data_IF_579147033644
#
_entry.id   IF_579147033644
#
_cell.length_a   1.000
_cell.length_b   1.000
_cell.length_c   1.000
_cell.angle_alpha   90.00
_cell.angle_beta   90.00
_cell.angle_gamma   90.00
#
_symmetry.space_group_name_H-M   'P 1'
#
loop_
_entity.id
_entity.type
_entity.pdbx_description
1 polymer ?
#
# COMPACT_ATOMS: atom_id res chain seq x y z
N UNK A 1 13.83 -1.55 -8.11
CA UNK A 1 13.66 0.06 -8.17
C UNK A 1 14.78 0.51 -8.56
N UNK A 2 14.72 0.78 -10.18
CA UNK A 2 16.10 1.67 -10.51
C UNK A 2 16.31 3.47 -10.05
N UNK A 3 16.97 3.93 -9.33
CA UNK A 3 17.44 5.29 -8.26
C UNK A 3 18.71 5.97 -9.35
N UNK A 4 18.15 7.21 -9.89
CA UNK A 4 19.52 8.07 -10.68
C UNK A 4 20.20 8.78 -9.21
N UNK A 5 21.38 8.51 -9.00
CA UNK A 5 22.44 8.76 -8.27
C UNK A 5 22.85 10.39 -8.49
N UNK A 6 22.89 10.48 -9.89
CA UNK A 6 24.06 12.10 -10.67
C UNK A 6 22.68 13.10 -11.18
N UNK A 7 22.20 13.78 -10.29
CA UNK A 7 21.66 15.17 -10.85
C UNK A 7 22.58 16.12 -11.72
N UNK A 8 23.42 16.13 -12.30
CA UNK A 8 24.02 16.58 -13.38
C UNK A 8 24.11 16.26 -14.64
N UNK A 9 23.33 15.22 -14.57
CA UNK A 9 22.80 14.43 -16.35
C UNK A 9 21.48 14.38 -16.28
N UNK A 10 20.91 15.05 -17.66
CA UNK A 10 19.17 15.16 -18.35
C UNK A 10 18.81 14.10 -18.59
N UNK A 11 17.96 13.62 -18.30
CA UNK A 11 17.36 12.35 -19.08
C UNK A 11 16.60 13.35 -19.97
N UNK A 12 16.72 12.85 -21.42
CA UNK A 12 15.68 13.26 -22.91
C UNK A 12 14.77 12.52 -22.88
N UNK A 13 13.79 12.63 -23.70
CA UNK A 13 12.54 11.77 -24.08
C UNK A 13 13.08 12.43 -25.89
N UNK A 14 12.81 11.13 -26.05
CA UNK A 14 12.52 11.12 -27.44
C UNK A 14 11.51 10.59 -28.14
N UNK A 15 10.86 11.14 -29.34
CA UNK A 15 9.24 10.60 -30.01
C UNK A 15 9.88 10.06 -31.23
N UNK A 16 9.08 8.68 -31.66
CA UNK A 16 9.15 8.47 -33.07
C UNK A 16 7.98 9.36 -33.84
N UNK A 17 7.16 9.91 -33.43
CA UNK A 17 5.69 10.50 -33.93
C UNK A 17 6.04 11.92 -33.58
N UNK A 18 6.12 13.38 -34.65
CA UNK A 18 6.47 14.60 -34.31
C UNK A 18 5.00 15.20 -33.44
N UNK A 19 3.77 14.69 -33.78
CA UNK A 19 2.72 14.64 -33.44
C UNK A 19 1.82 14.68 -32.11
N UNK A 20 2.50 13.40 -31.39
CA UNK A 20 2.81 12.64 -30.11
C UNK A 20 3.93 13.87 -29.11
N UNK A 21 5.27 13.97 -29.69
CA UNK A 21 5.92 15.27 -28.89
C UNK A 21 5.04 16.04 -29.15
N UNK A 22 4.36 16.88 -30.09
CA UNK A 22 4.16 18.22 -29.63
C UNK A 22 3.09 18.18 -28.66
N UNK A 23 2.07 17.00 -28.72
CA UNK A 23 0.67 17.27 -27.83
C UNK A 23 1.10 17.31 -26.52
N UNK A 24 2.51 15.86 -26.19
CA UNK A 24 2.92 16.47 -24.72
C UNK A 24 3.51 17.61 -24.52
N UNK A 25 4.10 17.96 -25.34
CA UNK A 25 4.57 19.21 -24.87
C UNK A 25 3.95 20.47 -24.71
N UNK A 26 2.84 20.87 -25.34
CA UNK A 26 1.39 21.82 -25.51
C UNK A 26 0.59 21.49 -24.00
N UNK A 27 0.62 20.33 -23.55
CA UNK A 27 0.27 19.53 -22.09
C UNK A 27 1.28 20.05 -20.96
N UNK A 28 2.26 19.93 -21.20
CA UNK A 28 3.08 19.76 -20.39
C UNK A 28 3.25 21.45 -20.02
N UNK A 29 3.27 22.84 -21.14
CA UNK A 29 3.65 24.21 -20.98
C UNK A 29 2.17 24.31 -20.23
N UNK A 30 0.83 23.96 -20.82
CA UNK A 30 -0.67 24.31 -19.87
C UNK A 30 -0.50 23.60 -18.49
N UNK A 31 0.53 23.02 -17.95
CA UNK A 31 0.06 21.87 -16.86
C UNK A 31 1.38 22.64 -15.55
N UNK A 32 2.23 23.66 -16.62
CA UNK A 32 3.44 24.07 -15.67
C UNK A 32 3.08 26.02 -15.52
N UNK A 33 2.35 26.29 -16.66
CA UNK A 33 1.72 27.35 -16.93
C UNK A 33 0.82 27.81 -15.87
N UNK A 34 0.02 26.71 -14.89
CA UNK A 34 -0.26 27.62 -14.10
C UNK A 34 -0.32 26.48 -12.95
N UNK A 35 0.55 27.11 -12.03
CA UNK A 35 1.51 26.37 -10.86
C UNK A 35 0.32 25.87 -9.83
N UNK A 36 -1.07 27.03 -9.84
CA UNK A 36 -2.11 26.55 -8.92
C UNK A 36 -2.33 24.52 -9.39
N UNK A 37 -2.06 24.27 -10.34
CA UNK A 37 -2.28 22.96 -10.96
C UNK A 37 -1.52 21.73 -10.71
N UNK A 38 -0.17 22.12 -10.47
CA UNK A 38 1.27 21.77 -9.87
C UNK A 38 1.39 21.47 -8.67
N UNK A 39 0.12 22.25 -7.43
CA UNK A 39 0.15 21.57 -6.43
C UNK A 39 -0.30 19.77 -6.38
N UNK A 40 1.02 19.26 -6.38
CA UNK A 40 0.72 17.41 -5.91
C UNK A 40 -0.52 17.71 -4.50
N UNK A 41 -1.56 17.27 -5.18
CA UNK A 41 -2.97 17.16 -4.47
C UNK A 41 -2.41 17.40 -3.21
N UNK A 42 -2.13 17.71 -2.44
CA UNK A 42 -2.20 17.92 -0.45
C UNK A 42 -4.15 17.54 -0.50
N UNK A 43 -4.18 16.43 0.11
CA UNK A 43 -5.98 16.77 0.62
C UNK A 43 -6.58 17.62 1.19
N UNK A 44 -6.89 18.68 0.05
CA UNK A 44 -7.08 19.92 0.06
C UNK A 44 -9.06 19.80 -0.07
N UNK A 45 -9.45 19.42 1.22
CA UNK A 45 -11.13 19.69 1.21
C UNK A 45 -11.65 20.74 0.45
N UNK A 46 -12.49 19.90 -1.12
CA UNK A 46 -13.55 20.71 -1.51
C UNK A 46 -14.77 20.52 -0.78
N UNK A 47 -15.21 21.39 0.06
CA UNK A 47 -16.92 21.65 0.74
C UNK A 47 -17.38 21.55 -0.41
N UNK A 48 -17.86 20.06 -0.43
CA UNK A 48 -19.08 19.72 -1.31
C UNK A 48 -20.65 20.03 -0.46
N UNK A 49 -21.09 20.71 -1.56
CA UNK A 49 -22.42 21.16 -1.23
C UNK A 49 -23.40 20.06 -0.68
N UNK A 50 -24.14 19.94 0.14
CA UNK A 50 -24.75 18.56 0.71
C UNK A 50 -25.86 17.50 0.23
N UNK A 51 -24.78 16.63 -0.67
CA UNK A 51 -25.86 16.04 -1.55
C UNK A 51 -26.94 15.58 -0.28
N UNK A 52 -27.84 15.08 -0.53
CA UNK A 52 -29.36 14.06 0.32
C UNK A 52 -28.78 13.30 1.00
N UNK A 53 -28.74 12.59 1.91
CA UNK A 53 -27.91 11.48 2.93
C UNK A 53 -27.98 10.32 2.11
N UNK A 54 -26.58 9.83 1.72
CA UNK A 54 -26.67 8.39 0.73
C UNK A 54 -27.76 7.31 1.70
N UNK A 55 -28.52 6.63 1.45
CA UNK A 55 -29.33 5.47 1.38
C UNK A 55 -27.95 4.70 2.15
N UNK A 56 -27.76 4.33 3.47
CA UNK A 56 -26.76 3.72 3.94
C UNK A 56 -26.58 2.45 3.45
N UNK A 57 -25.72 2.12 2.21
CA UNK A 57 -25.65 0.46 1.82
C UNK A 57 -25.10 -0.04 3.00
N UNK A 58 -25.67 -1.18 3.66
CA UNK A 58 -24.68 -1.90 4.92
C UNK A 58 -23.96 -2.72 4.11
N UNK A 59 -22.62 -2.26 4.21
CA UNK A 59 -21.87 -3.20 3.65
C UNK A 59 -22.01 -4.65 4.37
N UNK A 60 -21.55 -5.45 3.19
CA UNK A 60 -21.85 -7.32 4.09
C UNK A 60 -20.67 -7.09 5.52
N UNK A 61 -20.86 -8.03 6.28
CA UNK A 61 -20.06 -7.69 7.50
C UNK A 61 -18.82 -8.63 6.88
N UNK A 62 -17.45 -8.58 6.88
CA UNK A 62 -16.38 -9.23 7.05
C UNK A 62 -16.06 -10.80 6.72
N UNK A 63 -17.49 -11.38 7.54
CA UNK A 63 -17.43 -12.47 7.53
C UNK A 63 -18.09 -13.29 6.48
N UNK A 64 -18.53 -12.73 5.62
CA UNK A 64 -19.97 -12.92 4.39
C UNK A 64 -18.74 -12.76 3.15
N UNK A 65 -17.85 -11.74 2.96
CA UNK A 65 -17.16 -11.89 1.62
C UNK A 65 -15.75 -12.74 1.74
N UNK A 66 -16.07 -13.57 3.38
CA UNK A 66 -14.74 -14.63 2.79
C UNK A 66 -14.81 -15.85 3.08
N UNK A 67 -15.94 -16.61 2.40
CA UNK A 67 -15.95 -17.61 2.22
C UNK A 67 -15.64 -18.33 0.46
N UNK A 68 -14.48 -19.23 0.45
CA UNK A 68 -14.13 -20.33 1.56
C UNK A 68 -12.55 -19.16 1.26
N UNK A 69 -12.24 -18.61 2.65
CA UNK A 69 -11.11 -17.61 2.45
C UNK A 69 -10.42 -18.65 3.52
N UNK A 70 -9.59 -19.29 3.35
CA UNK A 70 -7.98 -19.96 3.80
C UNK A 70 -7.37 -19.01 5.21
N UNK A 71 -8.56 -17.66 5.15
CA UNK A 71 -7.42 -16.43 6.65
C UNK A 71 -8.57 -16.91 7.60
N UNK A 72 -7.51 -16.84 8.35
CA UNK A 72 -7.91 -17.61 9.88
C UNK A 72 -7.71 -16.24 10.66
N UNK A 73 -8.57 -15.31 10.86
CA UNK A 73 -8.19 -14.05 12.06
C UNK A 73 -7.88 -14.67 13.55
N UNK A 74 -7.16 -14.44 13.63
CA UNK A 74 -6.43 -14.85 15.00
C UNK A 74 -6.05 -13.51 16.21
N UNK A 75 -7.22 -13.52 16.92
CA UNK A 75 -6.98 -12.03 17.28
C UNK A 75 -6.15 -12.29 18.78
N UNK A 76 -5.93 -13.32 19.26
CA UNK A 76 -5.01 -13.26 20.24
C UNK A 76 -3.70 -14.52 20.15
N UNK A 77 -2.83 -14.28 20.79
CA UNK A 77 -1.90 -15.59 20.38
C UNK A 77 -1.52 -16.26 21.95
N UNK A 78 -1.03 -17.10 22.36
CA UNK A 78 -0.87 -17.33 23.54
C UNK A 78 0.22 -18.41 23.29
N UNK A 79 1.07 -18.85 24.43
CA UNK A 79 2.65 -19.53 24.59
C UNK A 79 1.81 -20.80 23.80
N UNK A 80 0.78 -21.72 24.36
CA UNK A 80 0.32 -22.84 24.00
C UNK A 80 0.38 -23.06 22.45
N UNK A 81 0.16 -21.69 21.19
CA UNK A 81 0.07 -21.84 20.19
C UNK A 81 1.20 -21.97 18.97
N UNK A 82 2.27 -22.04 20.07
CA UNK A 82 3.65 -21.80 18.92
C UNK A 82 3.62 -23.33 18.02
N UNK A 83 3.36 -24.66 18.25
CA UNK A 83 3.26 -25.02 17.21
C UNK A 83 2.46 -25.43 15.77
N UNK A 84 1.25 -24.17 16.45
CA UNK A 84 -0.15 -24.20 15.67
C UNK A 84 0.30 -23.20 14.36
N UNK A 85 1.05 -21.94 14.75
CA UNK A 85 1.44 -20.87 13.86
C UNK A 85 3.26 -20.78 13.66
N UNK A 86 3.28 -21.04 12.38
CA UNK A 86 4.84 -21.30 11.88
C UNK A 86 5.48 -19.68 11.89
N UNK A 87 4.70 -18.85 11.93
CA UNK A 87 5.36 -17.48 11.86
C UNK A 87 5.88 -16.94 13.62
N UNK A 88 4.81 -17.45 14.34
CA UNK A 88 5.22 -17.51 15.53
C UNK A 88 7.03 -18.30 16.00
N UNK A 89 7.12 -19.28 16.07
CA UNK A 89 8.41 -19.78 16.01
C UNK A 89 9.83 -19.18 15.09
N UNK A 90 9.47 -18.54 14.35
CA UNK A 90 10.20 -17.40 13.40
C UNK A 90 10.89 -16.52 14.65
N UNK A 91 9.83 -15.96 15.17
CA UNK A 91 10.36 -14.89 15.97
C UNK A 91 10.53 -15.15 17.72
N UNK A 92 11.20 -15.78 18.16
CA UNK A 92 11.46 -16.08 19.07
C UNK A 92 13.13 -16.81 18.63
N UNK A 93 14.14 -16.30 19.61
CA UNK A 93 15.52 -16.86 19.06
C UNK A 93 15.95 -18.01 19.65
N UNK A 94 16.94 -18.67 18.63
CA UNK A 94 16.89 -20.17 18.39
C UNK A 94 17.52 -20.70 19.98
N UNK A 95 18.31 -19.49 20.42
CA UNK A 95 18.66 -19.77 22.02
C UNK A 95 17.92 -20.44 23.46
N UNK A 96 16.55 -20.33 22.84
CA UNK A 96 15.75 -20.51 24.24
C UNK A 96 15.04 -21.91 24.10
N UNK A 97 15.39 -22.50 22.48
CA UNK A 97 14.90 -23.89 22.28
C UNK A 97 16.07 -25.09 23.38
N UNK A 98 17.01 -24.76 23.72
CA UNK A 98 17.71 -25.69 24.16
C UNK A 98 17.35 -26.01 25.88
N UNK A 99 16.18 -24.74 26.66
CA UNK A 99 16.06 -24.80 27.82
C UNK A 99 15.00 -25.68 27.82
N UNK A 100 14.08 -26.47 26.92
CA UNK A 100 12.83 -26.49 27.12
C UNK A 100 13.17 -28.38 26.89
N UNK A 101 13.60 -28.67 26.66
CA UNK A 101 13.39 -30.06 26.19
C UNK A 101 13.83 -31.29 27.39
N UNK A 102 14.22 -30.88 28.28
CA UNK A 102 14.01 -31.94 29.67
C UNK A 102 13.18 -32.52 30.30
N UNK A 103 12.49 -33.14 30.26
CA UNK A 103 11.83 -33.39 30.65
C UNK A 103 12.16 -34.18 32.48
N UNK A 104 11.07 -33.31 33.52
CA UNK A 104 11.54 -33.85 35.15
C UNK A 104 11.42 -34.95 35.06
N UNK A 105 12.48 -35.80 35.78
CA UNK A 105 12.41 -37.17 36.33
C UNK A 105 11.01 -37.30 37.35
#
# INVERSE_FOLDING_TARGET
>A
MCLSTDHSRLAGLSFDNSKAANDLWQHIEQLVARPENISLSVPGKKKKKKSPPPRKFVLPAKSNISQPCQFQHITSVDVADRSRYFSLQTLVPLNELENTIEPPI
#
